data_IF_346192167389
#
_entry.id   IF_346192167389
#
_cell.length_a   1.000
_cell.length_b   1.000
_cell.length_c   1.000
_cell.angle_alpha   90.00
_cell.angle_beta   90.00
_cell.angle_gamma   90.00
#
_symmetry.space_group_name_H-M   'P 1'
#
loop_
_entity.id
_entity.type
_entity.pdbx_description
1 polymer ?
#
# COMPACT_ATOMS: atom_id res chain seq x y z
N UNK A 1 28.26 -15.47 1.89
CA UNK A 1 27.12 -15.50 2.95
C UNK A 1 26.33 -15.66 1.79
N UNK A 2 25.52 -16.37 1.10
CA UNK A 2 24.47 -16.85 0.14
C UNK A 2 23.18 -16.52 0.77
N UNK A 3 22.90 -15.40 1.64
CA UNK A 3 21.42 -14.59 1.44
C UNK A 3 20.27 -14.98 0.68
N UNK A 4 19.64 -16.24 0.95
CA UNK A 4 18.98 -16.69 -0.10
C UNK A 4 17.51 -16.03 -0.72
N UNK A 5 18.16 -15.32 -2.18
CA UNK A 5 17.54 -14.89 -3.14
C UNK A 5 15.84 -15.15 -3.09
N UNK A 6 15.12 -16.17 -2.31
CA UNK A 6 14.32 -16.76 -2.56
C UNK A 6 12.76 -15.73 -1.53
N UNK A 7 11.70 -15.83 -2.70
CA UNK A 7 10.41 -14.73 -2.27
C UNK A 7 10.04 -15.69 -1.08
N UNK A 8 9.36 -14.97 0.04
CA UNK A 8 8.70 -15.37 0.86
C UNK A 8 7.78 -16.52 0.91
N UNK A 9 7.41 -17.16 2.02
CA UNK A 9 6.32 -17.73 1.67
C UNK A 9 5.02 -17.53 1.08
N UNK A 10 4.61 -16.69 1.70
CA UNK A 10 3.67 -15.74 0.96
C UNK A 10 3.24 -15.52 -0.20
N UNK A 11 4.45 -14.97 -0.67
CA UNK A 11 4.40 -14.94 -2.05
C UNK A 11 4.33 -15.61 -3.02
N UNK A 12 5.42 -17.12 -2.32
CA UNK A 12 5.24 -18.30 -3.46
C UNK A 12 3.63 -18.88 -3.04
N UNK A 13 2.91 -18.87 -2.14
CA UNK A 13 1.56 -19.45 -1.83
C UNK A 13 0.64 -18.65 -2.62
N UNK A 14 1.50 -17.47 -2.76
CA UNK A 14 0.07 -16.29 -3.50
C UNK A 14 0.68 -16.67 -5.16
N UNK A 15 1.42 -16.91 -5.54
CA UNK A 15 1.64 -16.97 -6.75
C UNK A 15 1.23 -18.41 -7.52
N UNK A 16 0.74 -19.70 -6.72
CA UNK A 16 1.10 -20.80 -6.86
C UNK A 16 -0.74 -20.86 -6.91
N UNK A 17 -1.55 -20.48 -6.06
CA UNK A 17 -2.53 -20.02 -6.17
C UNK A 17 -3.37 -19.23 -6.87
N UNK A 18 -2.70 -17.90 -7.35
CA UNK A 18 -3.43 -17.33 -8.26
C UNK A 18 -2.71 -17.90 -9.69
N UNK A 19 -1.86 -18.38 -10.18
CA UNK A 19 -1.72 -19.45 -11.65
C UNK A 19 -2.78 -20.22 -11.69
N UNK A 20 -3.11 -21.39 -10.27
CA UNK A 20 -3.71 -22.36 -10.44
C UNK A 20 -5.74 -22.05 -10.79
N UNK A 21 -6.01 -20.43 -10.01
CA UNK A 21 -7.21 -20.34 -10.34
C UNK A 21 -7.13 -19.63 -11.57
N UNK A 22 -6.27 -18.96 -12.33
CA UNK A 22 -6.16 -18.79 -13.80
C UNK A 22 -6.25 -19.92 -14.87
N UNK A 23 -5.27 -21.18 -14.16
CA UNK A 23 -5.95 -22.04 -15.40
C UNK A 23 -7.30 -22.82 -15.39
N UNK A 24 -8.01 -22.76 -13.81
CA UNK A 24 -9.18 -23.57 -14.00
C UNK A 24 -10.26 -22.05 -14.58
N UNK A 25 -10.24 -20.83 -14.44
CA UNK A 25 -11.65 -20.05 -14.80
C UNK A 25 -11.19 -19.31 -15.94
N UNK A 26 -10.02 -19.45 -16.31
CA UNK A 26 -9.33 -18.07 -17.46
C UNK A 26 -9.51 -16.86 -16.84
N UNK A 27 -9.77 -15.82 -17.87
CA UNK A 27 -10.09 -14.80 -17.44
C UNK A 27 -11.55 -13.88 -17.54
N UNK A 28 -12.30 -15.18 -17.06
CA UNK A 28 -14.11 -15.18 -16.96
C UNK A 28 -14.18 -15.35 -14.81
N UNK A 29 -14.37 -13.91 -14.28
CA UNK A 29 -14.38 -13.85 -13.28
C UNK A 29 -15.81 -13.71 -12.79
N UNK A 30 -16.76 -13.20 -13.61
CA UNK A 30 -17.87 -12.91 -13.33
C UNK A 30 -18.88 -13.76 -12.34
N UNK A 31 -18.83 -15.32 -12.71
CA UNK A 31 -19.15 -16.51 -11.87
C UNK A 31 -18.48 -17.10 -10.82
N UNK A 32 -17.48 -16.44 -10.52
CA UNK A 32 -16.14 -16.63 -9.57
C UNK A 32 -17.22 -16.92 -8.20
N UNK A 33 -17.70 -16.21 -7.74
CA UNK A 33 -19.02 -16.54 -6.38
C UNK A 33 -19.86 -17.56 -6.46
N UNK A 34 -20.36 -17.77 -7.17
CA UNK A 34 -21.38 -18.50 -7.36
C UNK A 34 -20.51 -20.28 -7.65
N UNK A 35 -19.23 -20.21 -8.96
CA UNK A 35 -19.00 -21.52 -9.21
C UNK A 35 -18.36 -22.35 -7.59
N UNK A 36 -17.27 -21.22 -6.93
CA UNK A 36 -16.64 -21.58 -6.00
C UNK A 36 -18.11 -21.87 -5.07
N UNK A 37 -19.19 -21.69 -4.77
CA UNK A 37 -20.52 -22.51 -4.30
C UNK A 37 -20.66 -24.08 -4.42
N UNK A 38 -20.34 -24.10 -5.50
CA UNK A 38 -20.51 -25.00 -6.19
C UNK A 38 -19.19 -26.21 -6.53
N UNK A 39 -18.18 -26.21 -6.84
CA UNK A 39 -17.15 -26.59 -6.75
C UNK A 39 -16.14 -26.34 -5.37
N UNK A 40 -15.25 -27.36 -4.78
CA UNK A 40 -14.81 -27.33 -3.16
C UNK A 40 -13.61 -27.11 -3.53
N UNK A 41 -13.05 -27.49 -4.76
CA UNK A 41 -11.65 -27.08 -5.34
C UNK A 41 -11.38 -26.07 -5.59
N UNK A 42 -12.45 -25.24 -6.01
CA UNK A 42 -12.57 -23.96 -6.15
C UNK A 42 -12.45 -22.89 -4.96
N UNK A 43 -13.60 -23.34 -4.28
CA UNK A 43 -13.44 -22.83 -3.11
C UNK A 43 -12.24 -22.59 -2.31
N UNK A 44 -11.59 -23.48 -2.05
CA UNK A 44 -10.56 -24.04 -1.03
C UNK A 44 -9.19 -23.13 -1.81
N UNK A 45 -9.37 -22.62 -3.01
CA UNK A 45 -8.21 -22.35 -4.26
C UNK A 45 -8.70 -20.62 -3.95
N UNK A 46 -10.10 -19.84 -3.95
CA UNK A 46 -10.27 -18.76 -3.63
C UNK A 46 -10.03 -18.06 -2.38
N UNK A 47 -10.62 -19.32 -1.45
CA UNK A 47 -10.16 -18.83 0.06
C UNK A 47 -8.51 -19.02 0.38
N UNK A 48 -7.62 -19.63 -0.17
CA UNK A 48 -6.10 -19.81 -0.32
C UNK A 48 -5.75 -18.65 -1.10
N UNK A 49 -6.18 -18.04 -1.94
CA UNK A 49 -5.63 -17.24 -2.61
C UNK A 49 -5.82 -15.75 -1.64
N UNK A 50 -7.09 -15.50 -1.34
CA UNK A 50 -7.71 -14.22 -0.19
C UNK A 50 -6.62 -13.87 0.87
N UNK A 51 -6.51 -15.28 1.07
CA UNK A 51 -5.62 -15.36 2.90
C UNK A 51 -4.33 -14.60 2.38
N UNK A 52 -3.41 -15.60 1.40
CA UNK A 52 -1.93 -15.42 0.81
C UNK A 52 -2.30 -13.70 0.64
N UNK A 53 -3.04 -13.21 -0.57
CA UNK A 53 -3.30 -12.03 -0.74
C UNK A 53 -3.73 -10.92 0.83
N UNK A 54 -4.20 -11.56 1.62
CA UNK A 54 -4.32 -10.68 2.92
C UNK A 54 -2.85 -10.58 3.31
N UNK A 55 -2.44 -11.42 3.34
CA UNK A 55 -1.31 -11.52 4.26
C UNK A 55 0.23 -10.38 3.66
N UNK A 56 0.16 -11.10 2.68
CA UNK A 56 1.03 -10.14 1.93
C UNK A 56 0.62 -8.30 2.33
N UNK A 57 -0.94 -8.04 2.13
CA UNK A 57 -1.25 -6.81 2.95
C UNK A 57 -0.84 -6.18 3.72
N UNK A 58 -1.13 -7.06 4.99
CA UNK A 58 -0.76 -7.01 6.25
C UNK A 58 0.57 -6.69 6.70
N UNK A 59 1.43 -7.92 5.96
CA UNK A 59 2.75 -7.54 5.97
C UNK A 59 3.55 -6.23 5.45
N UNK A 60 3.19 -5.56 4.53
CA UNK A 60 3.23 -4.21 4.33
C UNK A 60 2.16 -3.19 5.44
N UNK A 61 1.51 -3.36 6.09
CA UNK A 61 1.32 -2.73 7.19
C UNK A 61 1.75 -2.96 8.14
N UNK A 62 2.14 -3.58 8.99
CA UNK A 62 3.10 -4.24 9.70
C UNK A 62 4.68 -4.09 10.03
N UNK A 63 5.24 -4.63 8.48
CA UNK A 63 6.77 -4.77 8.34
C UNK A 63 6.72 -4.13 7.05
N UNK A 64 6.80 -2.82 7.03
CA UNK A 64 7.57 -2.03 5.55
C UNK A 64 8.73 -2.51 5.49
N UNK A 65 9.49 -2.50 6.06
CA UNK A 65 11.13 -2.68 5.78
C UNK A 65 11.38 -4.65 5.49
N UNK A 66 9.94 -5.43 5.59
CA UNK A 66 10.63 -6.95 5.21
C UNK A 66 9.54 -6.98 3.86
N UNK A 67 8.98 -6.10 3.34
CA UNK A 67 7.53 -6.15 2.31
C UNK A 67 8.36 -5.17 0.95
N UNK A 68 9.33 -4.43 1.38
CA UNK A 68 10.15 -3.66 0.88
C UNK A 68 11.20 -4.47 -0.11
N UNK A 69 11.54 -5.66 0.50
CA UNK A 69 12.46 -6.24 0.09
C UNK A 69 12.29 -6.56 -1.58
N UNK A 70 13.36 -7.12 -2.22
CA UNK A 70 13.53 -7.57 -3.91
C UNK A 70 12.92 -8.44 -4.34
N UNK A 71 11.64 -8.19 -4.51
CA UNK A 71 10.40 -9.02 -5.33
C UNK A 71 11.22 -9.58 -7.18
N UNK A 72 10.68 -10.84 -7.09
CA UNK A 72 10.99 -11.12 -8.64
C UNK A 72 10.09 -10.09 -9.34
N UNK A 73 10.19 -9.87 -10.77
CA UNK A 73 9.37 -9.35 -11.72
C UNK A 73 8.58 -9.91 -11.80
N UNK A 74 8.09 -11.13 -11.84
CA UNK A 74 7.13 -11.93 -12.71
C UNK A 74 6.30 -12.02 -11.60
N UNK A 75 6.85 -12.08 -9.75
CA UNK A 75 5.58 -12.02 -8.62
C UNK A 75 5.08 -10.54 -9.13
N UNK A 76 5.41 -9.59 -9.42
CA UNK A 76 5.11 -7.92 -9.73
C UNK A 76 4.25 -8.03 -10.77
N UNK A 77 3.88 -8.78 -11.75
CA UNK A 77 3.43 -8.61 -12.74
C UNK A 77 1.96 -9.61 -12.39
N UNK A 78 1.98 -10.54 -11.71
CA UNK A 78 1.20 -11.20 -11.35
C UNK A 78 0.14 -10.44 -10.70
N UNK A 79 0.97 -9.92 -9.13
CA UNK A 79 -0.13 -9.09 -8.47
C UNK A 79 0.00 -7.72 -9.02
N UNK A 80 0.09 -7.39 -9.48
CA UNK A 80 -0.63 -6.27 -10.73
C UNK A 80 -2.22 -6.69 -11.70
N UNK A 81 -1.46 -7.65 -12.27
CA UNK A 81 -2.84 -8.63 -12.82
C UNK A 81 -3.63 -8.99 -11.64
N UNK A 82 -3.79 -9.33 -10.58
CA UNK A 82 -4.74 -9.90 -9.74
C UNK A 82 -5.07 -8.61 -9.37
N UNK A 83 -4.44 -7.85 -8.21
CA UNK A 83 -5.06 -6.14 -8.16
C UNK A 83 -6.42 -5.84 -9.30
N UNK A 84 -6.02 -5.73 -10.50
CA UNK A 84 -6.55 -5.08 -11.59
C UNK A 84 -8.17 -6.15 -11.68
N UNK A 85 -7.58 -6.81 -12.04
CA UNK A 85 -8.80 -8.11 -12.67
C UNK A 85 -9.36 -9.20 -11.62
N UNK A 86 -8.64 -9.55 -10.37
CA UNK A 86 -9.07 -10.75 -9.85
C UNK A 86 -9.40 -10.27 -8.57
N UNK A 87 -8.82 -9.21 -7.51
CA UNK A 87 -9.10 -9.20 -6.41
C UNK A 87 -10.29 -8.81 -5.74
N UNK A 88 -11.23 -7.62 -6.70
CA UNK A 88 -12.22 -8.07 -6.77
C UNK A 88 -13.32 -8.92 -6.31
N UNK A 89 -13.66 -9.72 -7.82
CA UNK A 89 -14.25 -11.28 -7.58
C UNK A 89 -13.69 -12.05 -6.51
N UNK A 90 -12.22 -11.86 -6.42
CA UNK A 90 -11.89 -12.83 -5.10
C UNK A 90 -12.34 -12.66 -3.90
N UNK A 91 -11.89 -11.21 -3.55
CA UNK A 91 -12.96 -10.92 -2.56
C UNK A 91 -14.05 -11.20 -2.20
N UNK A 92 -14.79 -11.05 -3.09
CA UNK A 92 -16.43 -11.50 -3.40
C UNK A 92 -17.01 -12.60 -3.01
N UNK A 93 -16.12 -13.58 -3.49
CA UNK A 93 -16.19 -14.91 -3.40
C UNK A 93 -15.90 -15.41 -2.24
N UNK A 94 -14.42 -14.73 -1.98
CA UNK A 94 -14.17 -15.42 -0.27
C UNK A 94 -15.54 -14.99 0.74
N UNK A 95 -15.73 -13.62 0.94
CA UNK A 95 -16.90 -13.23 1.76
C UNK A 95 -18.80 -14.10 1.09
N UNK A 96 -18.74 -14.20 -0.05
CA UNK A 96 -19.75 -15.45 -0.42
C UNK A 96 -19.41 -16.68 0.23
N UNK A 97 -18.35 -17.47 0.01
CA UNK A 97 -17.42 -18.41 0.97
C UNK A 97 -18.15 -18.51 2.19
N UNK A 98 -17.77 -17.58 3.03
CA UNK A 98 -17.38 -17.53 4.56
C UNK A 98 -18.89 -17.30 5.08
N UNK A 99 -19.81 -16.76 4.17
CA UNK A 99 -21.20 -16.90 4.72
C UNK A 99 -22.09 -18.32 4.75
N UNK A 100 -21.30 -18.87 3.51
CA UNK A 100 -22.04 -20.07 3.26
C UNK A 100 -21.51 -21.57 4.11
N UNK A 101 -20.51 -21.20 4.12
CA UNK A 101 -19.57 -22.46 4.83
C UNK A 101 -18.84 -21.73 6.20
N UNK A 102 -19.57 -22.19 7.24
CA UNK A 102 -18.89 -21.69 8.90
C UNK A 102 -17.40 -22.14 8.75
N UNK A 103 -17.26 -22.86 8.39
CA UNK A 103 -15.13 -23.74 8.72
C UNK A 103 -14.92 -22.47 7.78
N UNK A 104 -15.27 -21.70 7.08
CA UNK A 104 -13.94 -20.86 6.93
C UNK A 104 -14.74 -19.10 7.38
N UNK A 105 -15.61 -18.93 8.18
CA UNK A 105 -15.57 -17.79 8.94
C UNK A 105 -14.43 -17.12 10.06
N UNK A 106 -13.47 -18.22 10.47
CA UNK A 106 -12.44 -18.41 11.21
C UNK A 106 -11.58 -17.18 10.06
N UNK A 107 -11.08 -17.69 8.98
CA UNK A 107 -10.59 -16.89 8.19
C UNK A 107 -10.88 -15.62 8.11
N UNK A 108 -10.18 -14.86 9.02
CA UNK A 108 -10.33 -13.18 9.10
C UNK A 108 -9.81 -12.67 8.05
N UNK A 109 -10.71 -12.81 6.74
CA UNK A 109 -9.99 -11.85 5.42
C UNK A 109 -10.18 -10.48 5.80
N UNK A 110 -9.29 -9.59 5.84
CA UNK A 110 -9.76 -8.42 6.09
C UNK A 110 -10.46 -7.91 5.19
N UNK A 111 -11.40 -6.88 5.66
CA UNK A 111 -12.25 -5.90 4.34
C UNK A 111 -10.85 -5.20 3.86
N UNK A 112 -10.81 -5.33 2.69
CA UNK A 112 -10.33 -4.46 1.99
C UNK A 112 -11.16 -3.40 1.07
N UNK A 113 -12.15 -2.29 1.58
CA UNK A 113 -12.92 -1.58 0.66
C UNK A 113 -11.44 -1.07 -1.00
N UNK A 114 -12.17 -1.25 -2.02
CA UNK A 114 -11.73 -0.96 -3.23
C UNK A 114 -11.22 0.52 -3.15
N UNK A 115 -9.66 0.90 -3.44
CA UNK A 115 -9.62 2.33 -3.14
C UNK A 115 -10.20 3.37 -3.88
N UNK A 116 -10.88 3.05 -5.07
CA UNK A 116 -11.50 4.29 -5.47
C UNK A 116 -13.09 4.26 -4.99
N UNK A 117 -13.84 3.15 -4.56
CA UNK A 117 -14.82 2.97 -3.76
C UNK A 117 -14.81 3.90 -2.27
N UNK A 118 -13.42 3.11 -1.77
CA UNK A 118 -12.99 3.57 -0.18
C UNK A 118 -13.19 4.94 -0.02
N UNK A 119 -13.22 5.86 -1.09
CA UNK A 119 -13.11 7.11 -1.49
C UNK A 119 -14.32 7.55 -0.56
N UNK A 120 -15.75 6.96 -1.52
CA UNK A 120 -16.83 7.30 -1.54
C UNK A 120 -17.44 6.58 -0.16
N UNK A 121 -17.67 5.71 0.23
CA UNK A 121 -17.78 4.85 1.07
C UNK A 121 -17.42 5.41 2.20
N UNK A 122 -15.98 5.74 2.55
CA UNK A 122 -15.58 6.46 3.92
C UNK A 122 -15.90 7.65 3.98
N UNK A 123 -16.57 9.05 3.14
CA UNK A 123 -17.53 9.94 3.06
C UNK A 123 -18.70 9.81 3.78
N UNK A 124 -19.12 8.27 3.05
CA UNK A 124 -20.44 8.52 3.36
C UNK A 124 -20.87 7.60 4.97
N UNK A 125 -19.75 7.08 5.65
CA UNK A 125 -19.69 6.59 6.42
C UNK A 125 -19.28 6.95 7.96
N UNK A 126 -17.95 7.91 7.74
CA UNK A 126 -17.39 8.93 8.86
C UNK A 126 -18.40 9.81 9.86
N UNK A 127 -19.97 10.02 9.02
CA UNK A 127 -20.85 10.54 9.61
C UNK A 127 -20.84 10.15 11.23
N UNK A 128 -21.06 8.94 11.28
CA UNK A 128 -21.18 7.89 12.17
C UNK A 128 -19.80 7.07 13.30
N UNK A 129 -18.70 7.11 13.13
CA UNK A 129 -17.62 6.39 13.11
C UNK A 129 -16.98 6.82 14.55
N UNK A 130 -17.52 6.80 16.07
CA UNK A 130 -17.74 6.15 17.14
C UNK A 130 -17.64 5.12 17.39
N UNK A 131 -18.33 4.10 16.71
CA UNK A 131 -17.91 2.29 16.91
C UNK A 131 -17.09 2.14 16.02
N UNK A 132 -16.43 2.55 15.13
CA UNK A 132 -15.14 2.21 14.27
C UNK A 132 -13.78 2.11 14.70
N UNK A 133 -13.80 3.17 15.67
CA UNK A 133 -12.46 4.08 16.21
C UNK A 133 -12.37 3.03 17.27
N UNK A 134 -13.63 2.79 18.17
CA UNK A 134 -14.03 1.45 19.24
C UNK A 134 -13.48 -0.06 18.46
N UNK A 135 -13.55 -0.03 17.32
CA UNK A 135 -13.76 -1.74 16.82
C UNK A 135 -12.07 -1.47 16.30
N UNK A 136 -11.43 -0.42 16.33
CA UNK A 136 -9.57 -0.43 15.40
C UNK A 136 -9.07 -0.58 16.68
N UNK A 137 -9.66 0.15 18.08
CA UNK A 137 -9.02 0.37 19.51
C UNK A 137 -8.88 -1.54 20.07
N UNK A 138 -10.33 -1.91 19.61
CA UNK A 138 -10.67 -3.55 19.54
C UNK A 138 -9.21 -4.24 19.45
N UNK A 139 -9.16 -3.86 17.81
CA UNK A 139 -8.23 -4.60 16.87
C UNK A 139 -7.13 -4.28 17.37
N UNK A 140 -6.84 -3.16 18.22
CA UNK A 140 -5.34 -3.12 18.54
C UNK A 140 -4.86 -3.92 20.15
N UNK A 141 -6.67 -3.84 20.63
CA UNK A 141 -6.52 -4.56 21.76
C UNK A 141 -6.47 -6.17 21.12
N UNK A 142 -7.12 -6.97 20.65
CA UNK A 142 -6.57 -8.43 19.92
C UNK A 142 -5.54 -8.33 18.95
N UNK A 143 -4.65 -7.40 18.90
CA UNK A 143 -3.42 -7.49 18.06
C UNK A 143 -2.44 -7.34 18.99
N UNK A 144 -2.70 -7.14 20.18
CA UNK A 144 -1.85 -7.23 21.58
C UNK A 144 -2.06 -8.89 22.15
N UNK A 145 -3.71 -8.81 22.04
CA UNK A 145 -3.66 -10.34 23.01
C UNK A 145 -3.44 -11.32 22.06
N UNK A 146 -3.37 -11.55 20.74
CA UNK A 146 -2.77 -12.40 19.72
C UNK A 146 -1.30 -12.50 19.91
N UNK A 147 -0.70 -11.42 20.13
CA UNK A 147 0.70 -11.29 20.85
C UNK A 147 1.28 -11.90 22.27
N UNK A 148 -0.01 -11.92 22.78
CA UNK A 148 0.11 -12.84 24.06
C UNK A 148 -0.01 -14.02 24.09
N UNK A 149 -0.86 -14.73 23.24
CA UNK A 149 -1.11 -16.01 22.92
C UNK A 149 0.09 -16.89 22.89
N UNK A 150 1.11 -16.61 22.03
CA UNK A 150 2.66 -17.01 22.30
C UNK A 150 3.35 -16.75 23.50
N UNK A 151 2.88 -16.23 24.40
CA UNK A 151 3.44 -15.93 25.92
C UNK A 151 2.59 -16.19 27.18
N UNK A 152 1.66 -16.72 26.99
CA UNK A 152 -0.04 -17.18 27.88
C UNK A 152 -0.27 -15.70 28.17
N UNK A 153 -1.75 -16.17 27.86
CA UNK A 153 -2.89 -15.07 28.17
C UNK A 153 -2.80 -14.28 29.64
N UNK A 154 -2.33 -13.29 29.17
CA UNK A 154 -2.26 -12.56 30.44
C UNK A 154 -3.81 -11.57 30.44
N UNK A 155 -5.01 -12.04 30.96
CA UNK A 155 -5.39 -11.46 30.95
C UNK A 155 -5.59 -9.46 31.71
N UNK A 156 -5.58 -8.65 30.45
CA UNK A 156 -5.35 -7.49 30.74
C UNK A 156 -6.56 -7.03 32.58
N UNK A 157 -5.66 -6.43 33.03
CA UNK A 157 -6.99 -5.81 34.56
C UNK A 157 -7.67 -4.97 33.84
N UNK A 158 -8.86 -5.50 34.17
CA UNK A 158 -9.38 -3.86 33.56
C UNK A 158 -8.96 -2.24 34.07
N UNK A 159 -8.12 -2.05 35.16
CA UNK A 159 -7.43 -1.26 35.08
C UNK A 159 -6.42 -0.45 34.31
N UNK A 160 -5.82 -1.64 33.80
CA UNK A 160 -4.57 -1.14 32.74
C UNK A 160 -5.48 -0.86 31.41
N UNK A 161 -6.39 -2.01 30.91
CA UNK A 161 -7.68 -1.24 29.90
C UNK A 161 -7.93 0.50 30.16
N UNK A 162 -8.93 0.51 30.96
CA UNK A 162 -8.92 1.66 31.31
C UNK A 162 -7.54 3.18 31.50
N UNK A 163 -6.43 2.53 32.35
CA UNK A 163 -5.54 3.69 31.96
C UNK A 163 -5.08 3.59 30.61
N UNK A 164 -4.95 2.92 29.73
CA UNK A 164 -4.72 2.69 28.44
C UNK A 164 -5.94 3.61 27.91
N UNK A 165 -7.07 3.82 27.87
CA UNK A 165 -7.92 4.38 27.38
C UNK A 165 -7.97 5.84 27.64
N UNK A 166 -8.07 6.31 29.43
CA UNK A 166 -7.67 7.78 29.44
C UNK A 166 -5.90 8.56 29.25
N UNK A 167 -5.18 7.07 29.05
CA UNK A 167 -3.71 7.80 28.19
C UNK A 167 -3.95 8.49 26.86
N UNK A 168 -4.65 7.21 26.12
CA UNK A 168 -5.47 8.09 24.68
C UNK A 168 -5.76 8.78 24.32
N UNK A 169 -6.44 9.38 25.12
CA UNK A 169 -7.27 10.18 25.42
C UNK A 169 -6.84 11.66 25.98
N UNK A 170 -6.17 10.98 26.51
CA UNK A 170 -4.91 12.73 26.67
C UNK A 170 -3.83 13.12 25.66
N UNK A 171 -3.51 12.22 25.26
CA UNK A 171 -2.58 12.60 24.14
C UNK A 171 -3.74 12.64 22.75
N UNK A 172 -4.70 12.30 22.70
CA UNK A 172 -5.35 12.90 21.23
C UNK A 172 -6.12 14.48 21.59
N UNK A 173 -6.33 15.03 22.93
CA UNK A 173 -6.86 15.69 23.44
C UNK A 173 -5.56 16.95 23.56
N UNK A 174 -4.39 16.68 24.16
CA UNK A 174 -3.22 17.44 24.17
C UNK A 174 -2.51 18.11 22.68
N UNK A 175 -2.44 16.71 21.69
CA UNK A 175 -1.87 17.23 20.04
C UNK A 175 -2.85 16.69 19.65
N UNK A 176 -3.40 17.54 18.15
CA UNK A 176 -4.37 17.80 17.45
C UNK A 176 -4.23 16.56 16.73
N UNK A 177 -3.50 15.55 16.85
CA UNK A 177 -3.39 14.06 15.75
C UNK A 177 -4.80 13.92 15.46
N UNK A 178 -4.95 13.93 13.73
CA UNK A 178 -6.06 13.73 13.04
C UNK A 178 -5.90 11.92 12.70
N UNK A 179 -6.35 11.73 14.01
CA UNK A 179 -6.31 9.58 13.73
C UNK A 179 -7.22 9.60 12.41
N UNK A 180 -7.92 9.81 12.33
CA UNK A 180 -9.53 9.61 11.15
C UNK A 180 -8.37 9.88 10.17
N UNK A 181 -7.74 10.80 9.98
CA UNK A 181 -6.53 11.75 8.23
C UNK A 181 -5.77 10.51 8.27
N UNK A 182 -5.15 10.06 9.77
CA UNK A 182 -3.98 9.06 9.68
C UNK A 182 -4.77 7.82 8.61
N UNK A 183 -5.69 7.23 9.11
CA UNK A 183 -6.28 5.82 8.90
C UNK A 183 -6.83 6.25 7.24
N UNK A 184 -7.39 7.16 7.41
CA UNK A 184 -7.89 7.25 5.65
C UNK A 184 -6.72 7.19 4.94
N UNK A 185 -5.76 8.37 5.22
CA UNK A 185 -4.23 8.57 4.41
C UNK A 185 -3.51 7.52 4.12
N UNK A 186 -3.64 6.26 5.15
CA UNK A 186 -3.00 5.32 5.01
C UNK A 186 -3.72 3.94 4.12
N UNK A 187 -4.78 4.32 3.81
CA UNK A 187 -5.87 3.76 3.27
C UNK A 187 -5.70 3.87 1.44
N UNK A 188 -5.48 5.27 1.40
CA UNK A 188 -4.94 6.21 0.62
C UNK A 188 -3.13 5.44 -0.29
N UNK A 189 -2.54 5.02 0.11
CA UNK A 189 -1.11 5.23 -0.23
C UNK A 189 -1.35 3.90 -0.88
N UNK A 190 -1.09 3.68 -2.15
CA UNK A 190 -0.50 2.76 -3.30
C UNK A 190 0.82 1.78 -2.40
N UNK A 191 0.36 0.63 -2.71
CA UNK A 191 1.15 -0.94 -2.68
C UNK A 191 2.45 -0.42 -3.42
N UNK A 192 3.74 -0.09 -2.40
CA UNK A 192 4.81 -0.55 -3.77
C UNK A 192 5.80 -1.84 -3.23
N UNK A 193 5.65 -2.44 -4.59
CA UNK A 193 6.64 -3.81 -4.22
C UNK A 193 8.45 -3.10 -5.36
N UNK A 194 8.94 -3.05 -4.61
CA UNK A 194 10.31 -2.64 -4.95
C UNK A 194 11.32 -3.74 -5.68
N UNK A 195 11.46 -3.82 -7.45
CA UNK A 195 11.98 -5.12 -7.84
C UNK A 195 13.39 -5.43 -7.49
N UNK A 196 13.91 -6.96 -7.70
CA UNK A 196 15.08 -6.98 -7.07
C UNK A 196 16.44 -6.02 -7.71
N UNK A 197 16.28 -6.00 -8.95
CA UNK A 197 17.53 -4.94 -9.44
C UNK A 197 17.50 -3.72 -9.12
N UNK A 198 16.10 -3.10 -8.94
CA UNK A 198 16.08 -1.70 -8.08
C UNK A 198 16.92 -1.45 -6.66
N UNK A 199 16.39 -2.53 -5.56
CA UNK A 199 16.29 -2.67 -4.62
C UNK A 199 17.99 -3.28 -4.42
N UNK A 200 18.60 -3.79 -5.41
CA UNK A 200 20.58 -4.34 -5.15
C UNK A 200 21.23 -2.94 -5.35
N UNK A 201 20.41 -1.98 -6.04
CA UNK A 201 21.56 -0.59 -6.16
C UNK A 201 21.73 -0.21 -4.61
N UNK A 202 20.93 -0.11 -3.85
CA UNK A 202 21.05 0.38 -2.71
C UNK A 202 21.46 -0.57 -1.30
N UNK A 203 22.44 -0.64 -0.94
CA UNK A 203 22.71 -1.50 0.02
C UNK A 203 22.09 -0.98 1.35
N UNK A 204 21.75 -2.73 1.73
CA UNK A 204 20.84 -3.04 2.83
C UNK A 204 20.73 -1.82 4.19
N UNK A 205 22.18 -1.55 4.54
CA UNK A 205 22.31 -0.73 5.35
C UNK A 205 22.49 0.57 4.68
N UNK A 206 22.54 1.20 3.90
CA UNK A 206 22.45 2.55 3.30
C UNK A 206 21.26 3.21 3.99
N UNK A 207 21.51 4.17 4.75
CA UNK A 207 20.30 5.21 5.83
C UNK A 207 19.24 6.10 4.19
N UNK A 208 20.34 5.67 3.10
CA UNK A 208 19.75 6.53 1.66
C UNK A 208 19.21 5.94 0.85
N UNK A 209 19.18 4.98 0.94
CA UNK A 209 17.99 3.42 0.17
C UNK A 209 16.51 4.15 -0.31
N UNK A 210 15.90 4.13 -1.81
CA UNK A 210 15.18 4.17 -2.38
C UNK A 210 13.58 3.85 -1.81
N UNK A 211 13.66 2.55 -0.66
CA UNK A 211 12.74 2.22 0.24
C UNK A 211 12.54 2.85 1.19
N UNK A 212 13.55 3.28 1.96
CA UNK A 212 13.63 4.46 3.18
C UNK A 212 12.89 6.04 2.91
N UNK A 213 13.43 6.18 1.84
CA UNK A 213 12.65 7.38 1.28
C UNK A 213 11.43 7.40 0.76
N UNK A 214 10.96 6.14 0.38
CA UNK A 214 9.43 5.74 -0.24
C UNK A 214 8.84 5.70 1.15
N UNK A 215 9.07 4.89 2.47
CA UNK A 215 8.64 5.00 3.59
C UNK A 215 8.81 6.19 4.06
N UNK A 216 9.14 7.20 4.64
CA UNK A 216 9.57 8.58 4.88
C UNK A 216 8.34 9.56 4.28
N UNK A 217 8.52 9.33 2.90
CA UNK A 217 7.16 9.85 1.89
C UNK A 217 6.36 9.73 2.65
N UNK A 218 5.45 8.42 3.02
CA UNK A 218 4.47 7.54 2.58
C UNK A 218 4.13 7.64 4.33
N UNK A 219 5.17 8.10 5.34
CA UNK A 219 4.66 8.72 7.03
C UNK A 219 4.35 9.87 7.08
N UNK A 220 5.34 10.94 5.82
CA UNK A 220 4.81 11.79 6.02
C UNK A 220 3.13 12.43 5.46
N UNK A 221 2.95 12.17 4.60
CA UNK A 221 1.82 11.89 4.11
C UNK A 221 0.55 11.15 4.96
N UNK A 222 1.30 10.27 5.75
CA UNK A 222 0.06 9.25 6.94
C UNK A 222 -0.33 10.88 8.08
N UNK A 223 1.09 11.07 8.57
CA UNK A 223 1.00 12.17 9.42
C UNK A 223 0.59 13.63 9.54
N UNK A 224 -0.01 13.85 7.79
CA UNK A 224 -0.29 15.20 7.56
C UNK A 224 0.57 15.89 7.20
N UNK A 225 1.28 15.49 6.72
CA UNK A 225 2.32 16.59 5.88
C UNK A 225 2.79 16.45 4.76
N UNK A 226 1.73 17.13 3.96
CA UNK A 226 1.84 16.88 2.68
C UNK A 226 3.21 17.28 1.87
N UNK A 227 4.08 17.99 2.35
CA UNK A 227 4.79 19.15 1.88
C UNK A 227 5.89 18.43 2.26
N UNK A 228 6.39 18.01 2.47
CA UNK A 228 7.64 17.24 3.30
C UNK A 228 7.19 15.52 2.43
N UNK A 229 6.34 14.96 1.95
CA UNK A 229 6.11 14.16 1.22
C UNK A 229 6.09 14.24 0.36
N UNK A 230 5.52 15.63 -0.97
CA UNK A 230 6.19 16.38 -1.53
C UNK A 230 7.67 16.43 -1.72
N UNK A 231 8.58 16.55 -1.45
CA UNK A 231 10.05 17.07 -1.46
C UNK A 231 10.48 15.47 -1.45
N UNK A 232 10.00 14.92 -0.36
CA UNK A 232 10.60 13.44 -0.82
C UNK A 232 10.18 12.25 -2.03
N UNK A 233 8.79 12.83 -2.31
CA UNK A 233 8.50 12.03 -3.70
C UNK A 233 9.58 12.79 -4.90
N UNK A 234 9.94 13.91 -4.64
CA UNK A 234 10.57 14.78 -5.79
C UNK A 234 11.55 14.35 -5.39
N UNK A 235 12.57 13.78 -4.49
CA UNK A 235 13.86 13.24 -4.44
C UNK A 235 14.22 11.87 -4.73
N UNK A 236 12.75 10.74 -4.64
CA UNK A 236 12.69 9.50 -4.94
C UNK A 236 12.67 9.62 -6.69
N UNK A 237 11.84 10.43 -7.46
CA UNK A 237 12.01 11.00 -8.70
C UNK A 237 13.45 10.83 -9.21
N UNK A 238 13.58 12.20 -8.71
CA UNK A 238 15.73 12.39 -9.39
C UNK A 238 16.29 11.35 -9.52
N UNK A 239 16.09 10.20 -7.71
CA UNK A 239 16.97 9.20 -7.86
C UNK A 239 16.82 7.80 -8.55
N UNK A 240 15.66 7.96 -8.93
CA UNK A 240 14.90 6.75 -9.99
C UNK A 240 15.50 7.25 -11.43
N UNK A 241 15.19 8.47 -11.92
CA UNK A 241 15.08 8.56 -13.74
C UNK A 241 17.09 8.43 -13.20
N UNK A 242 17.91 9.48 -12.57
CA UNK A 242 19.66 9.61 -12.81
C UNK A 242 19.41 7.50 -12.72
N UNK A 243 19.60 6.45 -11.34
CA UNK A 243 20.13 5.72 -11.11
C UNK A 243 19.40 4.22 -12.43
N UNK A 244 18.21 4.51 -12.59
CA UNK A 244 17.08 3.33 -13.10
C UNK A 244 16.98 3.74 -14.81
N UNK A 245 16.50 5.37 -14.95
CA UNK A 245 15.80 5.55 -16.50
C UNK A 245 17.26 5.99 -17.44
N UNK A 246 18.92 6.08 -16.82
CA UNK A 246 19.74 6.74 -17.72
C UNK A 246 19.46 8.10 -17.91
N UNK A 247 18.42 9.02 -16.92
CA UNK A 247 18.21 10.19 -17.84
C UNK A 247 19.70 11.27 -17.32
N UNK A 248 19.84 11.42 -18.61
CA UNK A 248 20.76 12.66 -18.33
C UNK A 248 20.27 14.00 -18.22
N UNK A 249 21.03 15.42 -17.52
CA UNK A 249 20.57 16.62 -17.19
C UNK A 249 21.16 17.22 -16.33
N UNK A 250 21.45 18.29 -15.88
CA UNK A 250 21.67 19.27 -14.88
C UNK A 250 20.53 19.50 -14.07
N UNK A 251 19.07 19.28 -14.02
CA UNK A 251 17.98 19.19 -13.49
C UNK A 251 17.25 18.34 -13.73
N UNK A 252 15.70 18.30 -12.87
CA UNK A 252 14.75 17.19 -13.35
C UNK A 252 14.15 17.27 -14.40
N UNK A 253 13.89 18.61 -14.76
CA UNK A 253 12.93 18.76 -15.91
C UNK A 253 13.99 18.10 -16.94
N UNK A 254 15.22 18.16 -17.29
CA UNK A 254 15.67 17.62 -18.45
C UNK A 254 15.76 16.29 -18.20
N UNK A 255 16.14 15.51 -16.78
CA UNK A 255 15.96 14.14 -16.52
C UNK A 255 14.71 13.21 -17.06
N UNK A 256 13.88 14.15 -17.06
CA UNK A 256 12.33 13.95 -16.87
C UNK A 256 11.93 13.94 -18.95
N UNK A 257 12.78 15.14 -19.58
CA UNK A 257 12.64 14.88 -20.47
C UNK A 257 13.57 14.04 -21.46
N UNK A 258 14.40 13.58 -20.87
CA UNK A 258 15.39 12.36 -21.45
C UNK A 258 14.99 11.03 -21.21
N UNK A 259 14.27 10.67 -20.23
CA UNK A 259 13.97 9.56 -19.72
C UNK A 259 13.45 8.71 -20.48
N UNK A 260 13.75 7.60 -20.86
CA UNK A 260 13.18 6.31 -21.97
C UNK A 260 11.93 5.62 -20.95
N UNK A 261 11.24 4.66 -21.45
CA UNK A 261 10.63 3.89 -21.04
C UNK A 261 9.74 4.35 -20.03
N UNK A 262 9.21 5.40 -19.83
CA UNK A 262 7.91 5.88 -19.15
C UNK A 262 7.02 5.47 -19.49
N UNK A 263 6.08 5.11 -18.55
CA UNK A 263 5.31 3.81 -18.38
C UNK A 263 3.83 4.51 -17.99
N UNK A 264 2.47 3.68 -18.11
CA UNK A 264 1.65 3.77 -17.01
C UNK A 264 0.95 5.42 -16.59
N UNK A 265 1.21 5.30 -14.75
CA UNK A 265 1.26 6.69 -14.24
C UNK A 265 2.25 7.39 -14.13
N UNK A 266 3.10 6.85 -14.77
CA UNK A 266 4.91 7.74 -14.31
C UNK A 266 5.18 8.43 -15.55
N UNK A 267 4.30 8.97 -16.51
CA UNK A 267 4.15 9.72 -17.73
C UNK A 267 5.07 11.04 -17.15
N UNK A 268 5.51 11.25 -18.50
CA UNK A 268 6.46 12.39 -18.26
C UNK A 268 5.45 14.06 -17.77
N UNK A 269 3.90 13.99 -17.82
CA UNK A 269 3.29 14.80 -18.18
C UNK A 269 3.32 14.70 -15.58
N UNK A 270 2.57 13.67 -16.04
CA UNK A 270 2.86 13.36 -13.98
C UNK A 270 4.17 14.00 -13.50
N UNK A 271 4.94 13.48 -13.72
CA UNK A 271 6.64 13.95 -13.15
C UNK A 271 6.87 14.96 -13.55
N UNK A 272 6.63 15.76 -13.93
CA UNK A 272 6.88 17.43 -14.44
C UNK A 272 5.44 18.08 -13.50
N UNK A 273 4.74 17.42 -13.27
CA UNK A 273 3.33 18.12 -11.97
C UNK A 273 3.83 17.53 -10.98
N UNK A 274 4.51 16.82 -9.96
CA UNK A 274 5.53 16.48 -9.25
C UNK A 274 6.59 17.20 -8.92
N UNK A 275 7.18 17.69 -9.95
CA UNK A 275 8.15 18.50 -9.66
C UNK A 275 7.50 19.83 -9.27
N UNK A 276 6.71 20.66 -10.15
CA UNK A 276 6.16 21.93 -10.02
C UNK A 276 5.85 21.59 -8.54
N UNK A 277 4.80 21.08 -8.08
CA UNK A 277 3.98 21.29 -6.68
C UNK A 277 5.62 20.99 -5.94
N UNK A 278 6.20 19.95 -5.42
CA UNK A 278 7.32 20.26 -5.16
C UNK A 278 8.07 21.21 -5.00
N UNK A 279 8.18 21.98 -6.06
CA UNK A 279 9.51 23.25 -6.06
C UNK A 279 8.61 24.24 -5.30
N UNK A 280 7.17 24.58 -6.04
CA UNK A 280 6.50 25.91 -5.13
C UNK A 280 6.40 25.44 -3.05
N UNK A 281 6.37 23.71 -3.16
CA UNK A 281 6.37 23.39 -1.49
C UNK A 281 8.05 24.37 -1.23
N UNK A 282 8.53 23.67 -1.77
CA UNK A 282 10.21 23.89 -0.86
C UNK A 282 10.39 25.78 -1.24
N UNK A 283 9.56 26.01 -2.21
CA UNK A 283 10.50 27.79 -2.61
C UNK A 283 9.41 28.88 -2.29
N UNK A 284 8.31 28.63 -2.27
CA UNK A 284 6.85 29.55 -2.35
C UNK A 284 5.51 29.42 -1.44
N UNK A 285 5.87 28.83 -0.77
CA UNK A 285 4.79 28.73 0.30
C UNK A 285 3.20 29.06 -0.42
N UNK A 286 3.44 30.38 -1.15
CA UNK A 286 2.11 31.09 -1.73
C UNK A 286 1.90 30.90 -2.86
N UNK A 287 2.31 30.27 -3.36
CA UNK A 287 2.32 29.56 -4.78
C UNK A 287 0.92 29.34 -5.24
N UNK A 288 0.43 30.07 -6.67
CA UNK A 288 -0.87 30.21 -7.08
C UNK A 288 -1.25 28.75 -7.18
N UNK A 289 0.01 27.53 -7.77
CA UNK A 289 -0.75 26.39 -8.05
C UNK A 289 -0.94 25.42 -7.11
N UNK A 290 -0.14 25.80 -5.85
CA UNK A 290 -0.30 25.08 -4.12
C UNK A 290 -1.86 25.64 -4.24
N UNK A 291 -2.11 26.73 -3.78
CA UNK A 291 -3.53 27.57 -3.37
C UNK A 291 -4.73 27.11 -3.84
N UNK A 292 -4.13 26.77 -5.97
CA UNK A 292 -5.42 25.99 -6.64
C UNK A 292 -5.32 24.65 -6.15
N UNK A 293 -4.27 23.98 -5.45
CA UNK A 293 -4.35 22.49 -5.17
C UNK A 293 -4.74 22.97 -3.54
N UNK A 294 -4.53 23.24 -2.94
CA UNK A 294 -5.38 23.50 -1.20
C UNK A 294 -6.57 24.00 -1.15
N UNK A 295 -7.50 24.30 -2.06
CA UNK A 295 -8.37 25.12 -1.61
C UNK A 295 -9.54 24.24 -1.14
N UNK A 296 -9.38 22.41 -0.90
CA UNK A 296 -9.42 21.46 -0.13
C UNK A 296 -8.55 20.79 0.61
N UNK A 297 -8.45 20.63 1.67
CA UNK A 297 -7.64 19.12 2.38
C UNK A 297 -8.34 17.72 1.44
N UNK A 298 -9.10 17.92 0.49
CA UNK A 298 -9.49 17.03 0.34
C UNK A 298 -8.85 16.35 -1.60
N UNK A 299 -8.75 17.73 -1.87
CA UNK A 299 -8.43 18.08 -3.15
C UNK A 299 -6.76 17.62 -3.34
N UNK A 300 -5.79 18.19 -2.35
CA UNK A 300 -4.23 17.49 -1.82
C UNK A 300 -3.92 16.01 -1.95
N UNK A 301 -5.29 15.36 -0.90
CA UNK A 301 -4.89 13.75 -0.92
C UNK A 301 -5.12 13.50 -1.87
N UNK A 302 -6.19 13.83 -2.83
CA UNK A 302 -6.56 12.96 -4.07
C UNK A 302 -5.09 13.49 -5.21
N UNK A 303 -4.89 14.32 -5.28
CA UNK A 303 -3.38 14.57 -6.07
C UNK A 303 -1.82 13.76 -5.38
N UNK A 304 -2.47 13.83 -3.90
CA UNK A 304 -0.89 13.05 -3.71
C UNK A 304 -0.98 11.50 -3.70
N UNK A 305 -2.11 11.17 -3.89
CA UNK A 305 -2.34 10.03 -3.93
C UNK A 305 -1.99 9.45 -5.93
N UNK A 306 -2.45 10.30 -6.68
CA UNK A 306 -1.72 10.03 -7.80
C UNK A 306 -0.43 10.15 -8.44
N UNK A 307 0.19 11.19 -7.31
CA UNK A 307 1.77 11.05 -7.14
C UNK A 307 2.28 9.95 -6.66
N UNK A 308 2.39 9.15 -5.62
CA UNK A 308 2.17 7.97 -5.39
C UNK A 308 2.09 7.25 -6.38
N UNK A 309 1.04 6.90 -6.81
CA UNK A 309 0.40 6.13 -7.76
C UNK A 309 1.51 6.35 -9.02
N UNK A 310 1.99 7.25 -9.42
CA UNK A 310 2.54 7.83 -10.17
C UNK A 310 4.49 7.08 -10.08
N UNK A 311 4.61 7.38 -8.81
CA UNK A 311 6.01 7.14 -8.25
C UNK A 311 6.18 5.47 -8.13
N UNK A 312 5.28 5.11 -7.56
CA UNK A 312 5.20 3.48 -7.52
C UNK A 312 5.60 2.64 -9.03
N UNK A 313 4.75 3.56 -9.87
CA UNK A 313 4.60 2.93 -11.67
C UNK A 313 6.10 3.35 -11.65
N UNK A 314 6.88 4.46 -11.39
CA UNK A 314 7.91 4.73 -11.86
C UNK A 314 9.11 4.00 -11.44
N UNK A 315 8.94 3.06 -10.02
CA UNK A 315 9.93 2.17 -9.27
C UNK A 315 9.85 1.15 -9.83
N UNK A 316 8.51 0.13 -9.81
CA UNK A 316 7.80 -0.98 -10.77
C UNK A 316 8.85 -1.24 -12.11
N UNK A 317 7.96 -0.20 -12.71
CA UNK A 317 8.99 -0.49 -14.11
C UNK A 317 9.98 0.00 -14.42
N UNK A 318 11.10 0.43 -13.68
CA UNK A 318 12.31 0.57 -13.66
C UNK A 318 13.15 -0.11 -14.68
N UNK A 319 14.15 -0.13 -15.77
CA UNK A 319 14.53 -1.11 -16.08
C UNK A 319 15.63 -1.83 -15.64
N UNK A 320 15.87 -3.21 -15.76
CA UNK A 320 16.46 -4.31 -15.32
C UNK A 320 18.03 -3.93 -15.44
N UNK A 321 18.32 -3.95 -16.54
CA UNK A 321 19.60 -3.65 -17.01
C UNK A 321 19.17 -2.46 -18.04
N UNK A 322 20.25 -1.61 -17.99
CA UNK A 322 19.82 0.07 -18.99
C UNK A 322 20.26 -0.38 -20.28
N UNK A 323 19.90 -0.22 -21.31
CA UNK A 323 19.58 -0.94 -22.72
C UNK A 323 20.98 -0.73 -23.05
N UNK A 324 21.81 -1.57 -24.29
CA UNK A 324 23.19 -1.70 -24.07
C UNK A 324 23.23 0.07 -25.37
#
# INVERSE_FOLDING_TARGET
MTAANKDSLEVIAFRHAFLRLKRLIGDETDALSEDALRDSDLRNLVVLLGYAASEIRNSEGQSQSAFTSPVDPRFLESWREYERDYERPVSEACRTVAREFPEFAELHLPFIPDPRQAWDWFWSDVAGQQDELDDLLGMIGNALEEREEDEGSIELPDELAELGRAAWLDLTNSVPLDVDGIIRRRALLPFVLIPRHVANRYGSSEKRSLAERLRQAQEAFIYGLPLAALALLRSIVEVSLRDHYRSSGSGLTEMIGNAKGLTGAANAAALHRLRQLANAALHDGDHPSLEAAWNTDKSLELEMTRLFVAVRDLIEHAPSAPPR
#
